data_IF_338007080587
#
_entry.id   IF_338007080587
#
_cell.length_a   1.000
_cell.length_b   1.000
_cell.length_c   1.000
_cell.angle_alpha   90.00
_cell.angle_beta   90.00
_cell.angle_gamma   90.00
#
_symmetry.space_group_name_H-M   'P 1'
#
loop_
_entity.id
_entity.type
_entity.pdbx_description
1 polymer ?
#
# COMPACT_ATOMS: atom_id res chain seq x y z
N UNK A 1 66.25 -12.23 -20.41
CA UNK A 1 65.24 -12.61 -18.52
C UNK A 1 63.76 -12.30 -19.24
N UNK A 2 62.76 -13.18 -19.46
CA UNK A 2 61.62 -13.52 -20.22
C UNK A 2 60.06 -12.83 -19.40
N UNK A 3 60.07 -11.85 -19.62
CA UNK A 3 58.68 -10.78 -18.67
C UNK A 3 57.03 -12.05 -18.97
N UNK A 4 57.25 -12.67 -17.48
CA UNK A 4 55.12 -13.15 -18.09
C UNK A 4 54.49 -12.44 -18.51
N UNK A 5 54.02 -12.62 -19.33
CA UNK A 5 52.63 -12.01 -20.18
C UNK A 5 51.57 -11.91 -18.63
N UNK A 6 50.66 -10.86 -18.98
CA UNK A 6 49.52 -10.39 -17.89
C UNK A 6 48.77 -11.40 -18.02
N UNK A 7 47.91 -12.49 -17.02
CA UNK A 7 47.21 -13.27 -17.17
C UNK A 7 46.02 -12.66 -18.07
N UNK A 8 45.25 -13.18 -18.79
CA UNK A 8 43.99 -13.07 -19.19
C UNK A 8 43.02 -12.33 -18.34
N UNK A 9 42.67 -10.86 -18.49
CA UNK A 9 41.72 -10.73 -17.36
C UNK A 9 40.37 -11.97 -17.65
N UNK A 10 40.18 -12.56 -16.27
CA UNK A 10 39.09 -13.69 -16.43
C UNK A 10 37.91 -13.16 -16.56
N UNK A 11 37.48 -13.03 -18.04
CA UNK A 11 35.83 -12.70 -18.19
C UNK A 11 34.65 -12.94 -17.06
N UNK A 12 34.97 -11.65 -15.98
CA UNK A 12 33.68 -11.96 -15.03
C UNK A 12 32.67 -12.08 -15.47
N UNK A 13 32.45 -13.77 -14.77
CA UNK A 13 31.43 -14.70 -15.73
C UNK A 13 29.65 -13.24 -15.33
N UNK A 14 29.46 -13.23 -16.28
CA UNK A 14 28.11 -12.19 -16.23
C UNK A 14 27.39 -13.34 -15.63
N UNK A 15 26.76 -13.71 -14.71
CA UNK A 15 25.80 -14.49 -13.43
C UNK A 15 24.73 -12.78 -13.67
N UNK A 16 23.35 -13.70 -13.81
CA UNK A 16 22.57 -12.55 -13.11
C UNK A 16 22.56 -12.39 -11.49
N UNK A 17 22.82 -11.40 -11.48
CA UNK A 17 23.57 -10.84 -9.67
C UNK A 17 21.89 -10.96 -9.54
N UNK A 18 21.86 -11.68 -7.89
CA UNK A 18 20.97 -12.08 -7.20
C UNK A 18 20.53 -11.09 -6.19
N UNK A 19 18.98 -10.62 -5.67
CA UNK A 19 18.61 -9.36 -5.40
C UNK A 19 19.18 -8.95 -4.49
N UNK A 20 20.35 -9.90 -3.20
CA UNK A 20 20.98 -9.17 -2.43
C UNK A 20 22.40 -8.63 -2.88
N UNK A 21 22.54 -9.70 -3.94
CA UNK A 21 24.10 -9.31 -4.55
C UNK A 21 24.04 -7.68 -5.29
N UNK A 22 22.65 -6.98 -5.91
CA UNK A 22 22.27 -6.01 -6.37
C UNK A 22 22.28 -4.87 -5.38
N UNK A 23 21.79 -5.15 -4.27
CA UNK A 23 21.42 -4.36 -3.03
C UNK A 23 23.20 -4.46 -2.45
N UNK A 24 23.59 -4.72 -2.52
CA UNK A 24 25.19 -5.25 -1.62
C UNK A 24 26.58 -4.01 -3.05
N UNK A 25 25.84 -4.33 -4.23
CA UNK A 25 26.38 -3.64 -5.19
C UNK A 25 26.04 -2.13 -5.21
N UNK A 26 24.83 -1.77 -5.01
CA UNK A 26 24.62 -0.49 -4.60
C UNK A 26 24.86 0.17 -3.24
N UNK A 27 25.21 -0.20 -2.56
CA UNK A 27 25.73 0.17 -1.10
C UNK A 27 27.00 0.04 -1.22
N UNK A 28 27.25 -0.57 -1.92
CA UNK A 28 29.14 -0.24 -1.59
C UNK A 28 29.64 1.04 -3.00
N UNK A 29 28.46 1.44 -3.68
CA UNK A 29 28.65 2.31 -4.66
C UNK A 29 28.33 3.88 -3.93
N UNK A 30 27.40 3.84 -2.67
CA UNK A 30 26.91 4.49 -2.21
C UNK A 30 27.97 5.22 -0.86
N UNK A 31 28.57 3.88 -0.14
CA UNK A 31 29.39 3.98 0.83
C UNK A 31 30.77 4.27 0.59
N UNK A 32 31.29 4.02 -0.71
CA UNK A 32 32.50 4.98 -1.49
C UNK A 32 32.85 6.08 -1.15
N UNK A 33 31.61 7.45 -1.54
CA UNK A 33 31.83 8.78 -1.28
C UNK A 33 30.70 9.13 0.28
N UNK A 34 30.40 8.85 1.59
CA UNK A 34 29.83 8.94 2.16
C UNK A 34 29.53 10.70 2.33
N UNK A 35 30.42 11.50 2.19
CA UNK A 35 30.00 12.60 2.16
C UNK A 35 28.88 13.06 0.93
N UNK A 36 28.44 12.41 -0.10
CA UNK A 36 27.69 12.85 -1.30
C UNK A 36 26.20 12.45 -0.70
N UNK A 37 25.72 13.34 -1.00
CA UNK A 37 24.35 13.35 -0.61
C UNK A 37 23.10 12.09 -1.80
N UNK A 38 22.85 11.10 -1.14
CA UNK A 38 22.14 10.01 -1.85
C UNK A 38 20.80 11.00 -2.62
N UNK A 39 21.21 10.74 -3.96
CA UNK A 39 19.92 11.07 -4.92
C UNK A 39 18.55 10.30 -4.41
N UNK A 40 17.69 10.60 -3.71
CA UNK A 40 16.13 9.93 -3.80
C UNK A 40 15.14 11.09 -5.37
N UNK A 41 14.90 9.92 -6.02
CA UNK A 41 13.82 10.49 -7.12
C UNK A 41 12.74 11.35 -6.50
N UNK A 42 12.78 12.30 -7.34
CA UNK A 42 11.24 13.05 -6.59
C UNK A 42 10.03 12.09 -7.04
N UNK A 43 8.84 12.51 -5.90
CA UNK A 43 7.87 11.74 -6.94
C UNK A 43 7.30 12.10 -8.49
N UNK A 44 6.92 11.11 -9.26
CA UNK A 44 6.64 10.82 -10.73
C UNK A 44 5.48 11.84 -10.66
N UNK A 45 5.65 12.79 -11.79
CA UNK A 45 5.12 14.27 -12.41
C UNK A 45 4.11 13.59 -13.21
N UNK A 46 2.85 14.21 -13.30
CA UNK A 46 1.77 13.94 -14.03
C UNK A 46 1.74 13.89 -15.25
N UNK A 47 1.29 13.14 -16.19
CA UNK A 47 1.12 13.82 -17.20
C UNK A 47 0.52 15.16 -17.61
N UNK A 48 0.80 16.21 -18.67
CA UNK A 48 0.26 17.67 -18.79
C UNK A 48 1.04 17.72 -20.22
N UNK A 49 -0.08 18.40 -20.59
CA UNK A 49 -0.31 19.03 -22.51
C UNK A 49 0.19 20.46 -21.75
N UNK A 50 1.26 20.87 -22.95
CA UNK A 50 1.66 22.53 -22.69
C UNK A 50 0.33 23.22 -23.16
N UNK A 51 0.02 24.74 -22.06
CA UNK A 51 -0.92 25.23 -22.75
C UNK A 51 -0.87 25.34 -24.03
N UNK A 52 -2.49 25.84 -24.85
CA UNK A 52 -2.44 26.73 -25.97
C UNK A 52 -1.18 28.53 -25.81
N UNK A 53 -1.20 28.65 -26.81
CA UNK A 53 -0.44 29.88 -27.60
C UNK A 53 -1.55 30.70 -27.20
N UNK A 54 -1.66 31.84 -26.85
CA UNK A 54 -2.46 33.09 -26.50
C UNK A 54 -2.77 33.70 -27.44
N UNK A 55 -1.18 34.28 -28.04
CA UNK A 55 -1.61 34.49 -29.66
C UNK A 55 -0.48 34.18 -30.70
N UNK A 56 -1.26 33.72 -31.69
CA UNK A 56 -0.79 32.98 -33.13
C UNK A 56 -0.09 34.43 -34.06
N UNK A 57 0.92 34.61 -33.61
CA UNK A 57 1.79 35.29 -34.62
C UNK A 57 1.91 35.54 -36.75
N UNK A 58 1.54 34.13 -36.92
CA UNK A 58 1.43 33.73 -38.15
C UNK A 58 0.23 33.02 -38.69
N UNK A 59 -0.83 33.63 -38.61
CA UNK A 59 -2.23 33.75 -38.78
C UNK A 59 -2.23 34.64 -40.41
N UNK A 60 -2.76 34.00 -41.26
CA UNK A 60 -2.82 34.11 -42.67
C UNK A 60 -4.12 34.51 -42.69
N UNK A 61 -4.65 35.33 -43.77
CA UNK A 61 -6.04 35.91 -43.50
C UNK A 61 -7.20 34.90 -44.42
N UNK A 62 -8.33 34.98 -43.79
CA UNK A 62 -9.25 34.23 -43.82
C UNK A 62 -9.86 33.90 -45.20
N UNK A 63 -9.59 34.44 -46.36
CA UNK A 63 -9.59 34.02 -47.62
C UNK A 63 -8.62 33.26 -48.33
N UNK A 64 -7.57 33.59 -48.21
CA UNK A 64 -6.08 33.08 -48.47
C UNK A 64 -6.48 31.70 -48.76
N UNK A 65 -5.56 30.74 -49.64
CA UNK A 65 -6.15 29.42 -49.82
C UNK A 65 -5.12 28.70 -49.37
N UNK A 66 -5.13 27.31 -49.53
CA UNK A 66 -4.19 26.36 -48.26
C UNK A 66 -3.02 26.49 -48.76
N UNK A 67 -2.22 27.03 -47.58
CA UNK A 67 -0.65 26.92 -48.26
C UNK A 67 -0.24 25.40 -48.03
N UNK A 68 0.95 25.24 -48.15
CA UNK A 68 2.01 23.63 -48.50
C UNK A 68 2.48 23.12 -46.47
N UNK A 69 2.27 24.19 -46.00
CA UNK A 69 2.50 23.84 -44.39
C UNK A 69 1.28 23.69 -43.84
N UNK A 70 -0.08 24.02 -43.93
CA UNK A 70 -1.36 24.00 -43.72
C UNK A 70 -1.48 22.59 -43.08
N UNK A 71 -1.40 21.51 -43.79
CA UNK A 71 -1.72 20.34 -43.50
C UNK A 71 -0.97 19.52 -42.31
N UNK A 72 0.56 20.28 -41.84
CA UNK A 72 1.56 19.75 -40.71
C UNK A 72 0.75 20.21 -39.55
N UNK A 73 0.49 21.75 -39.38
CA UNK A 73 -0.62 23.00 -38.76
C UNK A 73 -1.55 22.22 -38.27
N UNK A 74 -2.51 21.30 -38.75
CA UNK A 74 -3.70 20.32 -38.55
C UNK A 74 -3.35 19.28 -38.07
N UNK A 75 -2.06 18.47 -38.62
CA UNK A 75 -1.93 17.45 -37.81
C UNK A 75 -1.08 17.35 -36.33
N UNK A 76 -0.67 18.63 -36.55
CA UNK A 76 -0.19 18.88 -35.07
C UNK A 76 -1.09 19.04 -33.76
N UNK A 77 -1.91 20.10 -34.12
CA UNK A 77 -3.03 20.70 -33.40
C UNK A 77 -3.95 19.61 -33.16
N UNK A 78 -4.61 18.76 -34.20
CA UNK A 78 -5.25 17.40 -34.01
C UNK A 78 -4.48 16.57 -33.14
N UNK A 79 -3.52 16.33 -33.28
CA UNK A 79 -2.51 15.06 -32.50
C UNK A 79 -2.77 16.02 -31.09
N UNK A 80 -2.46 17.23 -30.71
CA UNK A 80 -2.89 17.65 -29.46
C UNK A 80 -4.04 17.52 -28.56
N UNK A 81 -5.32 18.26 -29.49
CA UNK A 81 -6.40 17.80 -29.24
C UNK A 81 -6.80 16.37 -28.63
N UNK A 82 -6.05 15.30 -29.74
CA UNK A 82 -6.61 13.79 -28.78
C UNK A 82 -5.82 14.07 -27.80
N UNK A 83 -4.59 14.26 -27.37
CA UNK A 83 -4.22 13.95 -26.57
C UNK A 83 -4.30 14.24 -24.86
N UNK A 84 -5.01 15.96 -25.19
CA UNK A 84 -5.99 16.76 -24.67
C UNK A 84 -7.17 15.91 -23.53
N UNK A 85 -8.33 15.52 -25.19
CA UNK A 85 -9.06 14.34 -24.85
C UNK A 85 -9.27 13.48 -24.35
N UNK A 86 -8.17 12.55 -24.56
CA UNK A 86 -7.17 11.31 -23.44
C UNK A 86 -7.14 11.61 -22.36
N UNK A 87 -6.25 12.52 -21.54
CA UNK A 87 -5.57 13.33 -20.60
C UNK A 87 -7.38 13.53 -19.86
N UNK A 88 -8.39 14.32 -20.18
CA UNK A 88 -9.53 14.98 -19.68
C UNK A 88 -10.64 13.12 -19.21
N UNK A 89 -10.06 12.44 -20.65
CA UNK A 89 -11.06 10.91 -20.25
C UNK A 89 -10.20 10.27 -19.17
N UNK A 90 -9.29 10.22 -19.03
CA UNK A 90 -8.46 9.48 -18.31
C UNK A 90 -8.70 10.07 -17.14
N UNK A 91 -8.31 11.02 -16.85
CA UNK A 91 -8.68 11.67 -15.67
C UNK A 91 -10.26 11.74 -14.70
N UNK A 92 -11.10 12.08 -15.48
CA UNK A 92 -12.36 11.94 -15.39
C UNK A 92 -12.64 10.20 -14.63
N UNK A 93 -12.10 9.16 -15.30
CA UNK A 93 -12.43 8.04 -15.42
C UNK A 93 -11.62 7.97 -13.82
N UNK A 94 -10.45 7.95 -13.17
CA UNK A 94 -9.44 7.83 -12.26
C UNK A 94 -10.57 8.42 -10.87
N UNK A 95 -11.09 9.74 -11.24
CA UNK A 95 -11.76 10.85 -9.98
C UNK A 95 -13.10 9.84 -9.45
N UNK A 96 -13.80 9.29 -11.47
CA UNK A 96 -14.82 8.20 -10.70
C UNK A 96 -14.42 6.94 -9.78
N UNK A 97 -13.72 6.15 -10.49
CA UNK A 97 -13.05 5.21 -9.73
C UNK A 97 -12.28 5.23 -8.22
N UNK A 98 -11.63 6.28 -8.18
CA UNK A 98 -11.43 6.50 -6.49
C UNK A 98 -12.74 7.16 -5.82
N UNK A 99 -13.59 7.98 -6.28
CA UNK A 99 -14.67 8.20 -5.72
C UNK A 99 -15.42 6.97 -5.02
N UNK A 100 -15.75 6.06 -6.10
CA UNK A 100 -16.52 4.80 -5.59
C UNK A 100 -15.70 4.00 -4.85
N UNK A 101 -14.37 3.86 -4.68
CA UNK A 101 -13.28 3.27 -3.75
C UNK A 101 -13.78 3.56 -2.33
N UNK A 102 -13.41 5.51 -2.65
CA UNK A 102 -13.33 5.74 -1.03
C UNK A 102 -14.60 5.44 -0.50
N UNK A 103 -15.88 5.42 -1.42
CA UNK A 103 -17.56 5.68 -0.82
C UNK A 103 -17.53 3.51 -0.16
N UNK A 104 -17.36 3.04 -0.77
CA UNK A 104 -17.10 1.38 -0.66
C UNK A 104 -16.24 1.42 0.80
N UNK A 105 -14.75 2.16 0.94
CA UNK A 105 -14.05 2.30 2.08
C UNK A 105 -14.78 2.67 3.18
N UNK A 106 -15.29 3.79 2.98
CA UNK A 106 -16.13 4.20 4.03
C UNK A 106 -17.16 3.62 4.57
N UNK A 107 -18.16 3.31 4.34
CA UNK A 107 -19.16 2.56 4.35
C UNK A 107 -18.70 1.12 5.52
N UNK A 108 -17.94 0.41 4.44
CA UNK A 108 -16.76 -0.88 5.60
C UNK A 108 -16.01 -0.28 6.40
N UNK A 109 -15.79 1.20 6.57
CA UNK A 109 -15.39 0.98 8.16
C UNK A 109 -16.51 1.45 8.88
N UNK A 110 -17.21 2.41 8.42
CA UNK A 110 -18.24 2.66 9.43
C UNK A 110 -19.04 1.18 9.98
N UNK A 111 -19.57 0.19 9.44
CA UNK A 111 -19.99 -0.77 9.64
C UNK A 111 -19.39 -1.65 10.55
N UNK A 112 -17.48 -1.67 10.54
CA UNK A 112 -16.80 -2.02 11.39
C UNK A 112 -16.76 -1.77 12.50
N UNK A 113 -16.54 -0.13 12.61
CA UNK A 113 -16.66 0.93 13.92
C UNK A 113 -18.45 0.73 14.46
N UNK A 114 -19.38 0.56 13.75
CA UNK A 114 -20.59 0.34 14.52
C UNK A 114 -20.79 -0.97 15.29
N UNK A 115 -20.42 -2.02 14.67
CA UNK A 115 -19.86 -3.48 15.80
C UNK A 115 -19.14 -3.18 16.47
N UNK A 116 -17.82 -2.64 16.23
CA UNK A 116 -16.68 -2.57 17.30
C UNK A 116 -17.27 -1.78 18.83
N UNK A 117 -17.96 -0.73 18.48
CA UNK A 117 -18.39 -0.05 19.18
C UNK A 117 -19.58 -0.57 20.19
N UNK A 118 -20.48 -0.66 19.56
CA UNK A 118 -21.76 -1.84 20.44
C UNK A 118 -21.12 -2.92 20.85
N UNK A 119 -20.11 -3.79 20.93
CA UNK A 119 -19.35 -4.70 21.27
C UNK A 119 -18.98 -3.83 22.50
N UNK A 120 -17.58 -2.58 22.35
CA UNK A 120 -17.18 -1.96 23.09
C UNK A 120 -17.91 -1.33 24.30
N UNK A 121 -19.13 -0.72 23.68
CA UNK A 121 -20.48 -0.61 24.77
C UNK A 121 -20.91 -1.53 25.97
N UNK A 122 -21.22 -2.92 24.97
CA UNK A 122 -21.80 -3.80 26.02
C UNK A 122 -20.66 -4.45 27.18
N UNK A 123 -18.93 -4.46 26.45
CA UNK A 123 -17.99 -4.78 27.70
C UNK A 123 -18.12 -3.48 28.89
N UNK A 124 -18.16 -1.92 28.20
CA UNK A 124 -17.78 -1.03 29.63
C UNK A 124 -19.59 -1.32 30.07
N UNK A 125 -20.29 -1.40 29.63
CA UNK A 125 -21.67 -1.80 30.88
C UNK A 125 -21.38 -2.45 31.74
N UNK A 126 -20.51 -3.78 31.41
CA UNK A 126 -20.38 -5.24 32.25
C UNK A 126 -18.98 -5.13 33.13
N UNK A 127 -18.39 -3.98 32.84
CA UNK A 127 -17.02 -3.33 33.71
C UNK A 127 -17.78 -2.31 34.71
N UNK A 128 -18.77 -1.68 34.37
CA UNK A 128 -18.75 -0.44 35.43
C UNK A 128 -19.96 -1.36 36.22
N UNK A 129 -20.66 -2.17 35.97
CA UNK A 129 -21.40 -3.07 36.74
C UNK A 129 -21.01 -3.95 37.85
N UNK A 130 -19.32 -4.68 37.55
CA UNK A 130 -19.00 -5.48 38.19
C UNK A 130 -18.04 -4.71 39.05
N UNK A 131 -17.58 -3.06 38.48
CA UNK A 131 -16.98 -1.90 39.72
C UNK A 131 -17.75 -1.50 41.03
N UNK A 132 -19.31 -2.10 40.50
CA UNK A 132 -20.21 -1.37 41.26
C UNK A 132 -20.78 -2.04 42.55
N UNK A 133 -20.17 -3.47 42.14
CA UNK A 133 -20.64 -5.20 42.82
C UNK A 133 -19.18 -5.18 43.74
N UNK A 134 -18.18 -4.10 43.72
CA UNK A 134 -17.34 -4.71 45.44
C UNK A 134 -17.63 -4.90 46.40
N UNK A 135 -18.71 -5.03 46.65
CA UNK A 135 -18.82 -4.40 48.44
C UNK A 135 -20.07 -5.06 48.89
N UNK A 136 -20.62 -6.14 48.73
CA UNK A 136 -21.66 -7.14 49.09
C UNK A 136 -21.31 -8.33 48.62
N UNK A 137 -21.00 -9.41 49.96
CA UNK A 137 -21.40 -10.76 50.10
C UNK A 137 -19.70 -11.08 49.41
N UNK A 138 -18.91 -12.01 51.13
CA UNK A 138 -19.30 -12.22 51.76
C UNK A 138 -20.03 -12.97 51.88
N UNK A 139 -19.44 -14.63 52.27
CA UNK A 139 -20.40 -15.60 51.89
C UNK A 139 -21.28 -16.49 51.06
N UNK A 140 -20.36 -17.39 50.63
CA UNK A 140 -20.97 -19.02 50.22
C UNK A 140 -22.54 -18.88 49.79
N UNK A 141 -22.51 -19.50 48.15
CA UNK A 141 -22.95 -20.88 48.02
C UNK A 141 -22.58 -21.30 46.44
N UNK A 142 -22.89 -22.19 46.67
CA UNK A 142 -22.28 -23.30 45.08
C UNK A 142 -23.97 -23.09 44.36
N UNK A 143 -23.74 -22.78 42.93
CA UNK A 143 -24.60 -23.32 42.05
C UNK A 143 -24.15 -22.64 40.64
N UNK A 144 -23.96 -24.16 40.43
CA UNK A 144 -23.47 -24.25 38.98
C UNK A 144 -24.31 -24.94 38.09
N UNK A 145 -24.53 -23.89 37.34
CA UNK A 145 -25.43 -23.31 35.74
C UNK A 145 -25.02 -23.36 35.23
N UNK A 146 -24.36 -24.32 34.22
CA UNK A 146 -24.14 -24.17 32.97
C UNK A 146 -24.72 -23.82 31.68
N UNK A 147 -24.53 -22.29 31.33
CA UNK A 147 -25.31 -21.80 30.04
C UNK A 147 -24.76 -22.60 28.79
N UNK A 148 -25.24 -22.95 27.42
CA UNK A 148 -24.24 -23.69 26.48
C UNK A 148 -23.71 -23.04 26.22
N UNK A 149 -22.26 -23.33 26.25
CA UNK A 149 -21.08 -22.25 25.03
C UNK A 149 -21.27 -23.14 23.75
N UNK A 150 -21.87 -22.21 22.78
CA UNK A 150 -21.82 -22.65 21.63
C UNK A 150 -20.66 -23.20 21.04
N UNK A 151 -20.84 -24.34 20.37
CA UNK A 151 -19.99 -25.23 20.00
C UNK A 151 -19.45 -24.65 18.27
N UNK A 152 -18.53 -23.79 18.38
CA UNK A 152 -17.91 -23.41 17.22
C UNK A 152 -17.52 -24.78 16.42
N UNK A 153 -18.29 -25.65 15.71
CA UNK A 153 -17.41 -26.33 14.93
C UNK A 153 -15.32 -26.20 14.69
N UNK A 154 -15.01 -26.74 15.19
CA UNK A 154 -13.48 -26.60 14.37
C UNK A 154 -12.68 -27.72 13.28
N UNK A 155 -12.76 -27.29 12.73
CA UNK A 155 -12.16 -28.16 11.37
C UNK A 155 -11.31 -28.98 11.62
N UNK A 156 -10.76 -30.20 11.98
CA UNK A 156 -9.72 -30.83 12.14
C UNK A 156 -9.86 -31.63 13.75
N UNK A 157 -10.70 -31.33 14.35
CA UNK A 157 -10.80 -32.41 16.04
C UNK A 157 -9.59 -31.81 17.05
N UNK A 158 -8.98 -31.07 16.80
CA UNK A 158 -7.91 -30.84 18.05
C UNK A 158 -8.79 -29.22 19.10
N UNK A 159 -9.06 -29.55 20.43
CA UNK A 159 -9.42 -28.32 20.92
C UNK A 159 -8.30 -27.34 21.33
N UNK A 160 -8.71 -26.39 20.76
CA UNK A 160 -7.60 -25.49 21.29
C UNK A 160 -8.26 -24.48 23.06
N UNK A 161 -7.60 -25.07 24.07
CA UNK A 161 -7.88 -24.23 25.10
C UNK A 161 -7.00 -23.06 25.08
N UNK A 162 -7.33 -22.02 24.95
CA UNK A 162 -6.11 -20.23 25.43
C UNK A 162 -6.51 -20.43 26.40
N UNK A 163 -5.09 -20.67 27.07
CA UNK A 163 -4.08 -20.68 28.69
C UNK A 163 -4.53 -18.93 28.97
N UNK A 164 -4.72 -18.67 30.18
CA UNK A 164 -4.91 -17.06 30.31
C UNK A 164 -2.91 -16.79 30.60
N UNK A 165 -2.51 -15.86 30.54
CA UNK A 165 -0.85 -15.35 30.53
C UNK A 165 -0.83 -15.39 32.07
N UNK A 166 0.19 -16.64 32.55
CA UNK A 166 0.41 -16.46 33.95
C UNK A 166 0.63 -18.16 34.52
N UNK A 167 0.13 -19.20 33.81
CA UNK A 167 0.34 -20.65 34.29
C UNK A 167 1.68 -20.90 33.80
N UNK A 168 2.81 -20.83 34.96
CA UNK A 168 4.14 -21.43 34.45
C UNK A 168 3.39 -23.16 34.71
N UNK A 169 4.07 -23.70 33.52
CA UNK A 169 4.25 -25.32 33.90
C UNK A 169 4.85 -25.70 34.48
N UNK A 170 4.95 -26.44 35.73
CA UNK A 170 5.56 -27.53 36.70
C UNK A 170 4.78 -29.13 35.75
N UNK A 171 5.54 -29.66 35.13
CA UNK A 171 5.25 -31.19 35.20
C UNK A 171 6.38 -31.66 34.75
N UNK A 172 7.07 -32.19 35.82
CA UNK A 172 8.33 -33.09 35.87
C UNK A 172 8.43 -34.90 35.37
N UNK A 173 9.64 -34.73 34.77
CA UNK A 173 9.71 -36.12 34.32
C UNK A 173 9.21 -37.71 34.81
N UNK A 174 8.55 -37.67 34.15
CA UNK A 174 8.43 -39.51 33.89
C UNK A 174 8.14 -40.35 32.94
N UNK A 175 9.05 -41.54 33.13
CA UNK A 175 9.13 -42.54 31.68
C UNK A 175 9.25 -42.16 29.88
#
# INVERSE_FOLDING_TARGET
SHSASPAPDQARRRHVLTAVERQRSQLDRLLKDPSKPAYVPPAPKEKTIRPAREMMKNVQGSSAGAGSGEFHVYKASRRREYERLKMMEDEARIESETAEFERRRKEAEDTAEAKTAKNRAKRQKKKERAKVKPSEKGDGKDDTQEAPLKKRRLVNGKELVFRKPGEESDEEEVD
#
